data_IF_644014268990
#
_entry.id   IF_644014268990
#
_cell.length_a   1.000
_cell.length_b   1.000
_cell.length_c   1.000
_cell.angle_alpha   90.00
_cell.angle_beta   90.00
_cell.angle_gamma   90.00
#
_symmetry.space_group_name_H-M   'P 1'
#
loop_
_entity.id
_entity.type
_entity.pdbx_description
1 polymer ?
#
# COMPACT_ATOMS: atom_id res chain seq x y z
N UNK A 1 11.06 -19.94 -16.01
CA UNK A 1 11.08 -18.42 -16.06
C UNK A 1 12.91 -18.96 -15.28
N UNK A 2 14.12 -18.90 -15.51
CA UNK A 2 15.72 -18.82 -14.97
C UNK A 2 15.91 -17.25 -13.95
N UNK A 3 16.66 -17.94 -13.03
CA UNK A 3 17.02 -16.89 -12.12
C UNK A 3 17.42 -14.75 -12.95
N UNK A 4 18.11 -15.05 -13.74
CA UNK A 4 18.08 -14.03 -14.66
C UNK A 4 17.47 -12.98 -15.09
N UNK A 5 16.52 -14.24 -15.55
CA UNK A 5 14.53 -13.34 -16.24
C UNK A 5 13.98 -12.71 -14.77
N UNK A 6 14.29 -13.63 -13.74
CA UNK A 6 13.55 -13.11 -12.74
C UNK A 6 13.63 -11.59 -12.41
N UNK A 7 15.12 -11.59 -12.25
CA UNK A 7 16.07 -10.10 -11.73
C UNK A 7 15.61 -9.64 -12.53
N UNK A 8 15.61 -9.66 -14.11
CA UNK A 8 15.49 -8.22 -15.07
C UNK A 8 14.34 -8.38 -15.03
N UNK A 9 13.04 -9.27 -14.98
CA UNK A 9 11.40 -9.14 -15.25
C UNK A 9 11.29 -7.91 -13.84
N UNK A 10 11.68 -8.57 -12.98
CA UNK A 10 11.49 -7.47 -11.50
C UNK A 10 11.58 -6.27 -11.75
N UNK A 11 13.12 -5.70 -12.13
CA UNK A 11 13.62 -4.15 -12.66
C UNK A 11 13.07 -3.78 -13.28
N UNK A 12 12.45 -4.50 -14.46
CA UNK A 12 11.67 -3.63 -15.25
C UNK A 12 9.94 -3.51 -15.15
N UNK A 13 9.05 -4.45 -14.18
CA UNK A 13 8.03 -4.42 -13.78
C UNK A 13 7.72 -4.06 -12.09
N UNK A 14 8.23 -4.13 -11.77
CA UNK A 14 8.11 -3.91 -9.96
C UNK A 14 9.28 -2.97 -9.43
N UNK A 15 10.01 -2.71 -9.54
CA UNK A 15 11.18 -1.51 -9.44
C UNK A 15 11.38 -0.14 -10.33
N UNK A 16 11.40 -0.53 -11.61
CA UNK A 16 11.11 0.92 -12.51
C UNK A 16 10.24 1.29 -12.43
N UNK A 17 10.48 3.23 -11.98
CA UNK A 17 9.34 4.22 -11.38
C UNK A 17 9.29 4.03 -10.00
N UNK A 18 9.14 3.40 -9.21
CA UNK A 18 9.31 3.13 -8.12
C UNK A 18 10.62 2.86 -7.12
N UNK A 19 11.38 2.24 -7.56
CA UNK A 19 12.51 2.67 -6.34
C UNK A 19 14.16 2.20 -7.58
N UNK A 20 15.26 3.25 -7.89
CA UNK A 20 15.69 3.51 -8.71
C UNK A 20 17.14 2.55 -8.20
N UNK A 21 16.83 2.62 -6.77
CA UNK A 21 18.51 0.98 -6.23
C UNK A 21 17.71 -0.14 -6.40
N UNK A 22 16.69 -0.79 -6.48
CA UNK A 22 16.31 -1.58 -6.37
C UNK A 22 16.19 -2.26 -7.93
N UNK A 23 15.97 -1.59 -9.13
CA UNK A 23 16.25 -1.31 -10.85
C UNK A 23 17.62 -1.76 -10.77
N UNK A 24 18.47 -0.87 -10.58
CA UNK A 24 19.79 -1.07 -10.82
C UNK A 24 20.47 -2.33 -10.14
N UNK A 25 19.92 -2.96 -8.81
CA UNK A 25 20.50 -4.16 -7.99
C UNK A 25 19.97 -5.23 -8.81
N UNK A 26 18.54 -5.44 -9.50
CA UNK A 26 18.36 -6.02 -10.15
C UNK A 26 19.11 -6.38 -11.26
N UNK A 27 18.94 -5.15 -12.22
CA UNK A 27 19.28 -5.16 -13.03
C UNK A 27 20.88 -5.81 -13.27
N UNK A 28 21.45 -5.41 -12.08
CA UNK A 28 23.17 -6.49 -11.70
C UNK A 28 23.49 -7.92 -11.23
N UNK A 29 22.30 -8.39 -10.54
CA UNK A 29 22.07 -9.41 -10.47
C UNK A 29 21.76 -10.33 -11.32
N UNK A 30 20.92 -9.88 -12.25
CA UNK A 30 20.16 -10.49 -13.68
C UNK A 30 21.35 -10.53 -14.35
N UNK A 31 22.50 -9.55 -14.48
CA UNK A 31 24.09 -10.06 -14.98
C UNK A 31 24.97 -11.08 -14.57
N UNK A 32 24.20 -11.48 -13.10
CA UNK A 32 25.71 -11.86 -12.30
C UNK A 32 25.65 -13.48 -12.19
N UNK A 33 26.59 -14.02 -12.84
CA UNK A 33 26.68 -15.63 -12.69
C UNK A 33 26.83 -15.79 -11.55
N UNK A 34 27.93 -15.38 -10.60
CA UNK A 34 28.28 -15.66 -9.45
C UNK A 34 27.30 -16.10 -8.71
N UNK A 35 26.10 -14.92 -8.63
CA UNK A 35 25.22 -14.68 -7.41
C UNK A 35 24.07 -15.71 -7.82
N UNK A 36 23.80 -16.09 -9.58
CA UNK A 36 23.21 -17.02 -9.91
C UNK A 36 23.65 -18.44 -9.20
N UNK A 37 24.77 -18.59 -9.43
CA UNK A 37 24.94 -20.16 -8.82
C UNK A 37 24.80 -20.06 -7.35
N UNK A 38 25.15 -19.42 -6.81
CA UNK A 38 24.94 -19.12 -5.49
C UNK A 38 23.40 -19.32 -5.00
N UNK A 39 22.67 -18.67 -5.56
CA UNK A 39 20.98 -18.84 -5.50
C UNK A 39 20.31 -20.30 -6.15
N UNK A 40 20.91 -20.96 -6.80
CA UNK A 40 20.93 -22.18 -7.43
C UNK A 40 20.84 -22.96 -5.96
N UNK A 41 21.60 -23.18 -4.92
CA UNK A 41 21.74 -23.72 -3.66
C UNK A 41 20.35 -24.03 -3.05
N UNK A 42 19.48 -22.72 -2.88
CA UNK A 42 18.36 -22.39 -2.31
C UNK A 42 17.05 -22.85 -3.05
N UNK A 43 16.11 -23.52 -2.56
CA UNK A 43 14.60 -23.59 -3.27
C UNK A 43 14.15 -22.48 -4.32
N UNK A 44 13.71 -22.96 -5.51
CA UNK A 44 13.05 -21.66 -6.37
C UNK A 44 12.53 -20.43 -5.78
N UNK A 45 11.62 -20.63 -4.60
CA UNK A 45 10.78 -19.93 -3.70
C UNK A 45 11.46 -18.80 -3.27
N UNK A 46 12.77 -19.24 -3.02
CA UNK A 46 14.17 -18.08 -1.96
C UNK A 46 14.54 -17.68 -2.85
N UNK A 47 14.36 -17.77 -4.03
CA UNK A 47 15.33 -16.72 -4.72
C UNK A 47 14.68 -15.71 -5.20
N UNK A 48 13.83 -15.27 -4.76
CA UNK A 48 12.83 -13.60 -5.06
C UNK A 48 13.80 -12.75 -5.37
N UNK A 49 13.96 -11.29 -5.94
CA UNK A 49 14.68 -10.80 -5.63
C UNK A 49 14.84 -9.50 -4.09
N UNK A 50 12.96 -9.08 -3.88
CA UNK A 50 13.48 -8.65 -2.82
C UNK A 50 13.65 -9.76 -1.47
N UNK A 51 13.87 -11.04 -0.91
CA UNK A 51 13.60 -11.60 -0.46
C UNK A 51 15.38 -11.37 -0.15
N UNK A 52 15.76 -11.78 -1.24
CA UNK A 52 17.98 -11.70 -1.27
C UNK A 52 18.09 -10.41 -0.81
N UNK A 53 17.49 -9.42 -1.55
CA UNK A 53 18.11 -7.87 -1.24
C UNK A 53 17.31 -7.51 0.77
N UNK A 54 16.44 -7.91 1.15
CA UNK A 54 16.24 -8.08 2.54
C UNK A 54 17.11 -8.80 3.46
N UNK A 55 16.83 -9.78 2.81
CA UNK A 55 18.50 -10.84 4.33
C UNK A 55 19.63 -9.89 3.55
N UNK A 56 20.29 -9.46 2.62
CA UNK A 56 21.48 -8.76 2.52
C UNK A 56 20.85 -7.39 3.51
N UNK A 57 20.41 -6.80 3.28
CA UNK A 57 20.20 -5.51 4.27
C UNK A 57 20.01 -5.65 5.58
N UNK A 58 19.35 -6.93 6.09
CA UNK A 58 19.11 -7.76 7.67
C UNK A 58 20.99 -7.46 8.12
N UNK A 59 21.73 -8.27 7.49
CA UNK A 59 23.18 -8.60 7.91
C UNK A 59 23.90 -7.52 7.73
N UNK A 60 23.26 -6.27 7.24
CA UNK A 60 24.04 -5.31 7.08
C UNK A 60 25.03 -4.87 6.51
N UNK A 61 24.67 -5.74 5.35
CA UNK A 61 25.05 -5.79 3.87
C UNK A 61 24.58 -4.42 2.95
N UNK A 62 25.73 -3.98 2.16
CA UNK A 62 25.39 -2.72 1.06
C UNK A 62 24.35 -3.17 0.32
N UNK A 63 23.03 -2.05 -0.16
CA UNK A 63 21.70 -2.14 -0.91
C UNK A 63 22.12 -1.15 -1.93
N UNK A 64 22.73 -1.01 -1.76
CA UNK A 64 22.62 1.27 -2.84
C UNK A 64 23.78 0.93 -4.38
N UNK A 65 24.43 -0.25 -3.61
CA UNK A 65 25.58 -0.12 -4.53
C UNK A 65 25.86 -1.24 -5.38
N UNK A 66 25.58 -2.04 -6.50
CA UNK A 66 25.79 -3.21 -7.04
C UNK A 66 27.07 -3.94 -6.85
N UNK A 67 28.09 -3.39 -7.05
CA UNK A 67 29.22 -3.90 -6.46
C UNK A 67 29.96 -4.57 -5.28
N UNK A 68 29.34 -3.81 -4.02
CA UNK A 68 29.69 -3.50 -2.94
C UNK A 68 28.35 -4.93 -2.39
N UNK A 69 27.50 -4.54 -3.07
CA UNK A 69 26.41 -5.70 -2.46
C UNK A 69 27.00 -7.19 -3.62
N UNK A 70 27.56 -7.39 -4.37
CA UNK A 70 28.01 -8.36 -5.06
C UNK A 70 28.80 -9.48 -4.27
N UNK A 71 30.29 -7.92 -3.42
CA UNK A 71 31.19 -8.28 -3.02
C UNK A 71 30.95 -8.72 -1.28
N UNK A 72 29.81 -8.26 -0.77
CA UNK A 72 29.46 -8.60 0.92
C UNK A 72 28.64 -10.13 0.22
N UNK A 73 27.60 -10.24 -0.56
CA UNK A 73 27.19 -11.39 -0.80
C UNK A 73 27.69 -12.83 -1.04
N UNK A 74 28.74 -12.53 -1.84
CA UNK A 74 29.83 -13.76 -2.24
C UNK A 74 30.75 -13.86 -0.60
N UNK A 75 31.18 -12.73 0.20
CA UNK A 75 31.53 -12.88 0.82
C UNK A 75 31.44 -13.62 2.31
N UNK A 76 29.50 -13.34 2.26
CA UNK A 76 28.63 -13.77 3.60
C UNK A 76 27.81 -14.84 2.99
N UNK A 77 27.77 -15.59 1.83
CA UNK A 77 26.83 -16.40 1.84
C UNK A 77 26.51 -17.40 2.39
N UNK A 78 27.14 -17.70 3.01
CA UNK A 78 26.28 -18.91 4.57
C UNK A 78 25.98 -18.56 4.96
N UNK A 79 25.94 -17.17 5.54
CA UNK A 79 24.71 -16.33 6.73
C UNK A 79 23.74 -16.47 5.81
N UNK A 80 23.73 -15.66 4.73
CA UNK A 80 22.15 -14.88 3.36
C UNK A 80 21.73 -16.53 3.83
N UNK A 81 22.09 -17.68 2.69
CA UNK A 81 21.80 -18.76 2.32
C UNK A 81 21.15 -19.50 3.49
N UNK A 82 21.20 -19.43 4.84
CA UNK A 82 20.77 -19.43 6.44
C UNK A 82 19.19 -19.11 6.16
N UNK A 83 19.56 -17.69 6.19
CA UNK A 83 18.36 -16.88 6.24
C UNK A 83 17.33 -16.73 5.63
N UNK A 84 17.98 -16.72 4.12
CA UNK A 84 17.33 -17.14 2.70
C UNK A 84 16.06 -18.33 2.66
N UNK A 85 16.80 -19.78 3.78
CA UNK A 85 15.61 -20.88 3.31
C UNK A 85 14.81 -21.12 4.82
N UNK A 86 14.80 -19.72 5.91
CA UNK A 86 14.03 -20.09 6.79
C UNK A 86 13.11 -18.39 6.65
N UNK A 87 13.71 -17.77 5.79
CA UNK A 87 12.39 -16.22 5.68
C UNK A 87 11.85 -16.19 4.34
N UNK A 88 10.52 -15.85 4.25
CA UNK A 88 9.86 -15.85 3.77
C UNK A 88 9.49 -14.45 3.21
N UNK A 89 9.34 -13.68 2.06
CA UNK A 89 8.75 -12.45 1.71
C UNK A 89 7.35 -12.55 2.24
N UNK A 90 7.00 -11.32 3.05
CA UNK A 90 5.36 -11.55 3.78
C UNK A 90 4.30 -11.46 2.30
N UNK A 91 3.98 -12.44 1.92
CA UNK A 91 2.92 -12.12 1.48
C UNK A 91 1.46 -11.97 2.13
N UNK A 92 0.69 -10.38 2.21
CA UNK A 92 -0.46 -10.36 2.66
C UNK A 92 -1.53 -11.46 2.60
N UNK A 93 -1.52 -12.22 1.42
CA UNK A 93 -2.35 -13.57 1.11
C UNK A 93 -2.94 -14.04 2.63
N UNK A 94 -2.32 -14.42 3.93
CA UNK A 94 -2.71 -15.06 4.64
C UNK A 94 -3.32 -13.83 5.10
N UNK A 95 -3.07 -13.08 5.89
CA UNK A 95 -3.90 -11.49 6.40
C UNK A 95 -5.07 -11.12 5.43
N UNK A 96 -5.15 -11.50 4.05
CA UNK A 96 -6.07 -11.39 3.16
C UNK A 96 -7.52 -12.28 3.58
N UNK A 97 -7.09 -13.96 3.37
CA UNK A 97 -7.34 -15.08 3.30
C UNK A 97 -8.21 -14.89 4.86
N UNK A 98 -7.81 -14.50 5.58
CA UNK A 98 -8.11 -14.33 7.20
C UNK A 98 -9.18 -13.15 7.33
N UNK A 99 -8.89 -12.21 7.01
CA UNK A 99 -10.00 -10.91 6.57
C UNK A 99 -11.22 -10.90 5.73
N UNK A 100 -10.89 -11.95 4.90
CA UNK A 100 -11.96 -12.23 3.70
C UNK A 100 -13.26 -13.36 4.75
N UNK A 101 -12.31 -14.38 5.45
CA UNK A 101 -13.30 -15.24 6.31
C UNK A 101 -14.25 -14.98 7.08
N UNK A 102 -13.68 -13.39 7.91
CA UNK A 102 -14.55 -12.74 8.67
C UNK A 102 -15.60 -12.24 7.86
N UNK A 103 -15.59 -11.18 6.99
CA UNK A 103 -16.46 -10.84 5.37
C UNK A 103 -17.34 -12.40 5.66
N UNK A 104 -16.56 -13.31 4.89
CA UNK A 104 -17.65 -14.17 4.46
C UNK A 104 -18.57 -14.59 5.70
N UNK A 105 -17.94 -14.90 6.96
CA UNK A 105 -18.64 -15.28 7.96
C UNK A 105 -20.59 -14.18 8.61
N UNK A 106 -19.96 -12.99 8.05
CA UNK A 106 -21.36 -12.04 8.14
C UNK A 106 -21.26 -11.33 7.17
N UNK A 107 -21.48 -11.47 6.05
CA UNK A 107 -21.58 -11.02 4.92
C UNK A 107 -22.26 -9.44 5.12
N UNK A 108 -21.58 -8.43 4.67
CA UNK A 108 -22.13 -6.69 4.35
C UNK A 108 -22.60 -7.17 2.98
N UNK A 109 -23.83 -6.29 3.10
CA UNK A 109 -24.47 -5.68 2.56
C UNK A 109 -24.18 -5.12 1.06
N UNK A 110 -23.75 -5.41 -0.09
CA UNK A 110 -23.38 -4.96 -1.27
C UNK A 110 -24.43 -4.59 -2.14
N UNK A 111 -23.85 -3.38 -2.66
CA UNK A 111 -25.12 -2.56 -3.68
C UNK A 111 -24.11 -1.93 -4.81
N UNK A 112 -24.40 -2.61 -6.22
CA UNK A 112 -23.86 -2.08 -7.18
C UNK A 112 -24.47 -0.23 -7.25
N UNK A 113 -23.74 0.51 -7.94
CA UNK A 113 -24.37 1.54 -8.48
C UNK A 113 -23.25 2.91 -8.09
N UNK A 114 -23.76 3.83 -8.73
CA UNK A 114 -22.68 5.35 -8.48
C UNK A 114 -22.90 6.24 -7.59
N UNK A 115 -21.74 6.90 -6.72
CA UNK A 115 -21.82 7.33 -5.78
C UNK A 115 -22.92 8.60 -5.13
N UNK A 116 -22.92 9.07 -6.75
CA UNK A 116 -23.91 10.45 -6.75
C UNK A 116 -25.32 10.01 -6.96
N UNK A 117 -25.67 9.40 -7.65
CA UNK A 117 -27.02 8.66 -8.51
C UNK A 117 -27.62 7.88 -7.57
N UNK A 118 -27.03 6.90 -7.28
CA UNK A 118 -27.85 6.28 -6.04
C UNK A 118 -27.71 6.57 -4.70
N UNK A 119 -26.82 7.08 -4.42
CA UNK A 119 -26.37 6.83 -2.59
C UNK A 119 -27.92 7.73 -1.53
N UNK A 120 -28.68 8.71 -2.95
CA UNK A 120 -29.78 9.52 -2.00
C UNK A 120 -30.84 8.14 -1.67
N UNK A 121 -30.95 7.39 -2.22
CA UNK A 121 -31.78 6.28 -2.54
C UNK A 121 -31.72 5.41 -1.29
N UNK A 122 -30.65 4.74 -1.58
CA UNK A 122 -29.41 4.22 -0.40
C UNK A 122 -29.65 4.78 0.94
N UNK A 123 -29.46 6.08 0.95
CA UNK A 123 -29.08 6.66 1.73
C UNK A 123 -30.50 6.81 2.90
N UNK A 124 -31.66 6.88 2.21
CA UNK A 124 -33.43 7.00 2.44
C UNK A 124 -34.05 5.57 2.98
N UNK A 125 -33.11 4.54 2.89
CA UNK A 125 -33.36 3.15 3.35
C UNK A 125 -33.09 2.91 4.85
N UNK A 126 -31.74 3.86 5.14
CA UNK A 126 -31.67 3.73 6.80
C UNK A 126 -32.73 3.97 7.66
N UNK A 127 -33.17 3.25 8.54
CA UNK A 127 -33.79 2.96 10.01
C UNK A 127 -34.19 3.86 10.31
N UNK A 128 -35.69 4.37 10.83
CA UNK A 128 -35.70 5.83 11.45
C UNK A 128 -34.98 6.07 12.49
N UNK A 129 -34.61 5.16 13.10
CA UNK A 129 -34.08 5.02 15.22
C UNK A 129 -32.95 4.98 14.55
N UNK A 130 -31.99 4.88 13.28
CA UNK A 130 -30.55 4.83 13.24
C UNK A 130 -30.16 5.76 13.04
N UNK A 131 -28.60 5.75 13.40
CA UNK A 131 -27.91 7.17 12.50
C UNK A 131 -27.14 7.02 11.08
N UNK A 132 -27.62 7.51 10.23
CA UNK A 132 -26.91 7.14 8.74
C UNK A 132 -25.67 7.71 9.04
N UNK A 133 -24.56 6.82 8.86
CA UNK A 133 -23.32 7.61 8.56
C UNK A 133 -22.59 6.67 7.18
N UNK A 134 -22.26 8.14 6.62
CA UNK A 134 -21.55 7.87 4.99
C UNK A 134 -20.46 7.61 5.60
N UNK A 135 -19.62 6.65 5.00
CA UNK A 135 -17.88 6.73 5.35
C UNK A 135 -16.99 6.30 4.01
N UNK A 136 -16.54 7.05 3.62
CA UNK A 136 -14.98 7.08 2.88
C UNK A 136 -13.70 7.21 2.98
N UNK A 137 -12.67 6.20 3.12
CA UNK A 137 -10.99 6.81 2.71
C UNK A 137 -10.31 6.34 1.47
N UNK A 138 -9.80 7.55 1.15
CA UNK A 138 -8.84 7.18 -0.06
C UNK A 138 -9.33 6.59 -1.16
N UNK A 139 -10.77 7.11 -1.77
CA UNK A 139 -11.77 6.54 -2.80
C UNK A 139 -11.75 7.63 -4.07
N UNK A 140 -11.78 9.04 -3.56
CA UNK A 140 -12.37 9.82 -4.06
C UNK A 140 -11.60 10.37 -5.44
N UNK A 141 -9.58 9.79 -5.14
CA UNK A 141 -8.72 9.81 -6.27
C UNK A 141 -9.42 8.94 -7.37
N UNK A 142 -10.13 8.05 -7.37
CA UNK A 142 -10.48 7.29 -8.70
C UNK A 142 -11.98 7.63 -9.03
N UNK A 143 -12.45 8.47 -8.87
CA UNK A 143 -13.81 9.42 -9.05
C UNK A 143 -13.38 10.74 -9.90
N UNK A 144 -13.94 11.24 -11.12
CA UNK A 144 -14.30 12.44 -11.90
C UNK A 144 -13.95 13.27 -11.17
N UNK A 145 -13.76 14.34 -11.78
CA UNK A 145 -13.36 15.79 -10.85
C UNK A 145 -14.69 16.35 -10.55
N UNK A 146 -15.48 16.13 -11.80
CA UNK A 146 -17.01 16.28 -11.59
C UNK A 146 -17.72 15.88 -10.78
N UNK A 147 -17.64 14.56 -10.88
CA UNK A 147 -18.35 14.01 -9.95
C UNK A 147 -18.08 13.74 -8.60
N UNK A 148 -16.79 13.99 -7.91
CA UNK A 148 -16.26 13.99 -6.48
C UNK A 148 -17.20 15.01 -6.53
N UNK A 149 -16.87 16.23 -6.88
CA UNK A 149 -17.61 17.88 -6.60
C UNK A 149 -19.14 17.20 -6.12
N UNK A 150 -19.90 16.78 -7.22
CA UNK A 150 -21.33 16.46 -6.75
C UNK A 150 -21.38 15.37 -5.39
N UNK A 151 -20.44 14.50 -5.55
CA UNK A 151 -20.68 14.10 -4.11
C UNK A 151 -20.17 14.62 -2.75
N UNK A 152 -18.87 15.44 -2.96
CA UNK A 152 -18.93 16.42 -1.84
C UNK A 152 -20.39 16.93 -1.33
N UNK A 153 -20.51 17.62 -2.30
CA UNK A 153 -22.12 18.51 -2.00
C UNK A 153 -23.03 17.59 -2.06
N UNK A 154 -23.10 15.89 -1.95
CA UNK A 154 -24.60 15.26 -1.86
C UNK A 154 -23.98 14.94 -0.42
N UNK A 155 -23.18 14.38 -0.31
CA UNK A 155 -22.70 13.77 0.83
C UNK A 155 -23.35 14.95 2.30
N UNK A 156 -22.47 16.18 1.64
CA UNK A 156 -23.07 16.90 3.12
C UNK A 156 -24.43 17.38 3.17
N UNK A 157 -25.14 17.34 2.55
CA UNK A 157 -26.83 17.55 2.07
C UNK A 157 -27.44 16.68 3.11
N UNK A 158 -26.74 15.14 3.13
CA UNK A 158 -27.25 14.11 3.92
C UNK A 158 -28.30 14.05 4.96
N UNK A 159 -29.14 13.85 5.48
CA UNK A 159 -29.63 13.67 7.20
C UNK A 159 -28.47 12.31 7.57
N UNK A 160 -27.21 12.85 8.19
CA UNK A 160 -26.80 11.68 9.00
C UNK A 160 -25.25 12.31 9.59
N UNK A 161 -24.34 11.84 9.49
CA UNK A 161 -23.14 12.09 9.42
C UNK A 161 -22.13 11.38 8.25
N UNK A 162 -20.89 12.33 7.72
CA UNK A 162 -20.32 11.78 6.74
C UNK A 162 -19.18 12.06 7.58
N UNK A 163 -18.45 11.25 7.34
CA UNK A 163 -16.86 10.71 7.87
C UNK A 163 -16.12 10.29 6.67
N UNK A 164 -15.16 11.33 6.16
CA UNK A 164 -13.85 11.07 5.82
C UNK A 164 -12.62 10.91 5.30
N UNK A 165 -11.83 10.52 5.12
CA UNK A 165 -10.38 10.31 4.95
C UNK A 165 -9.48 10.66 3.76
N UNK A 166 -9.62 11.95 3.24
CA UNK A 166 -9.13 12.33 2.14
C UNK A 166 -7.89 13.35 1.81
N UNK A 167 -6.97 12.87 0.56
CA UNK A 167 -5.83 13.83 0.37
C UNK A 167 -6.38 15.50 0.28
N UNK A 168 -5.52 16.07 0.93
CA UNK A 168 -6.22 17.97 0.78
C UNK A 168 -5.87 18.33 -0.94
N UNK A 169 -5.25 17.12 -2.20
CA UNK A 169 -4.74 17.27 -3.08
C UNK A 169 -6.40 16.57 -4.03
N UNK A 170 -7.11 15.98 -3.37
CA UNK A 170 -8.16 15.30 -4.29
C UNK A 170 -9.57 15.98 -3.58
N UNK A 171 -9.56 16.65 -2.27
CA UNK A 171 -10.62 16.93 -1.73
C UNK A 171 -9.84 18.18 -0.98
N UNK A 172 -10.13 19.86 -1.28
CA UNK A 172 -9.59 20.74 -1.04
C UNK A 172 -10.25 20.72 0.64
N UNK A 173 -9.47 21.67 1.31
CA UNK A 173 -9.98 21.99 3.16
C UNK A 173 -9.27 23.53 3.05
N UNK A 174 -9.82 24.31 3.79
CA UNK A 174 -9.39 25.78 4.33
C UNK A 174 -9.19 25.29 5.72
N UNK A 175 -7.85 25.88 6.55
CA UNK A 175 -7.59 26.34 7.33
C UNK A 175 -7.08 25.12 8.23
N UNK A 176 -6.35 24.25 7.35
CA UNK A 176 -5.20 23.00 8.13
C UNK A 176 -4.31 23.23 8.51
N UNK A 177 -3.67 22.60 9.77
CA UNK A 177 -2.57 22.91 10.34
C UNK A 177 -1.43 22.79 9.69
N UNK A 178 -0.42 23.04 9.61
CA UNK A 178 0.93 22.45 8.77
C UNK A 178 0.86 20.98 9.32
N UNK A 179 1.10 20.29 8.04
CA UNK A 179 1.70 18.81 8.27
C UNK A 179 2.67 18.58 9.38
N UNK A 180 2.88 17.24 10.04
CA UNK A 180 4.13 17.30 10.87
C UNK A 180 5.35 16.55 10.12
N UNK A 181 5.26 16.82 9.33
CA UNK A 181 6.71 16.28 8.35
C UNK A 181 6.05 15.86 6.31
N UNK A 182 7.61 15.90 5.82
CA UNK A 182 7.08 16.06 4.24
C UNK A 182 6.50 14.69 3.87
N UNK A 183 5.88 13.56 4.55
CA UNK A 183 5.04 12.25 3.65
C UNK A 183 3.91 13.12 3.43
N UNK A 184 3.53 12.16 3.13
CA UNK A 184 1.79 12.21 2.40
C UNK A 184 1.02 12.04 3.56
N UNK A 185 -0.12 13.04 3.52
CA UNK A 185 -1.15 12.73 4.51
C UNK A 185 -2.85 12.88 4.31
N UNK A 186 -3.78 12.10 4.63
CA UNK A 186 -5.15 12.54 4.48
C UNK A 186 -5.29 13.16 5.43
N UNK A 187 -6.70 14.02 5.36
CA UNK A 187 -7.54 14.84 6.39
C UNK A 187 -8.53 13.84 6.67
N UNK A 188 -8.85 13.64 8.11
CA UNK A 188 -10.20 13.13 8.77
C UNK A 188 -10.68 14.09 8.70
N UNK A 189 -12.17 14.14 8.23
CA UNK A 189 -13.01 15.30 8.63
C UNK A 189 -14.70 14.50 9.10
N UNK A 190 -15.32 14.95 9.85
CA UNK A 190 -16.60 15.17 10.44
C UNK A 190 -17.24 15.67 9.77
N UNK A 191 -18.51 15.53 8.81
CA UNK A 191 -19.56 16.62 8.38
C UNK A 191 -18.53 17.83 7.91
N UNK A 192 -17.70 17.28 6.74
CA UNK A 192 -16.70 18.12 6.20
C UNK A 192 -15.66 18.95 6.90
N UNK A 193 -15.76 18.84 8.41
CA UNK A 193 -15.04 19.89 9.19
C UNK A 193 -13.54 18.87 9.46
N UNK A 194 -12.42 18.93 9.28
CA UNK A 194 -12.01 18.69 9.42
C UNK A 194 -10.80 18.51 11.01
N UNK A 195 -10.45 17.20 11.33
CA UNK A 195 -10.81 16.63 13.00
C UNK A 195 -9.37 16.36 12.98
N UNK A 196 -8.17 15.19 11.79
CA UNK A 196 -7.21 15.41 11.66
C UNK A 196 -6.69 14.88 10.95
N UNK A 197 -4.77 15.07 10.97
CA UNK A 197 -4.18 14.42 10.07
C UNK A 197 -4.17 12.91 10.38
N UNK A 198 -4.28 11.92 9.16
CA UNK A 198 -3.89 10.64 9.39
C UNK A 198 -2.78 10.19 7.99
N UNK A 199 -2.01 9.00 8.56
CA UNK A 199 -1.14 8.45 7.41
C UNK A 199 -2.15 7.49 6.78
N UNK A 200 -1.73 7.04 5.53
CA UNK A 200 -1.98 6.03 4.62
C UNK A 200 -2.35 4.84 5.37
N UNK A 201 -3.64 3.94 5.38
CA UNK A 201 -3.59 2.67 6.15
C UNK A 201 -3.81 2.76 7.64
N UNK A 202 -4.22 3.80 7.71
CA UNK A 202 -3.99 3.81 9.58
C UNK A 202 -2.92 3.52 10.23
N UNK A 203 -1.54 3.74 9.25
CA UNK A 203 -0.42 3.84 10.56
C UNK A 203 -0.28 4.81 11.70
N UNK A 204 -1.16 6.29 11.53
CA UNK A 204 -1.27 6.92 12.48
C UNK A 204 -2.51 7.85 12.32
N UNK A 205 -2.74 8.25 13.24
CA UNK A 205 -3.57 10.04 13.57
C UNK A 205 -2.94 10.81 14.49
N UNK A 206 -3.28 12.27 13.94
CA UNK A 206 -3.04 13.30 14.59
C UNK A 206 -4.04 14.25 14.55
N UNK A 207 -4.49 14.23 16.19
CA UNK A 207 -5.49 14.90 16.22
C UNK A 207 -5.59 16.45 15.49
N UNK A 208 -6.50 17.54 15.21
CA UNK A 208 -6.44 19.29 15.58
C UNK A 208 -7.07 19.52 17.01
N UNK A 209 -5.98 19.77 17.83
CA UNK A 209 -6.48 20.23 18.81
C UNK A 209 -6.21 19.03 20.06
#
# INVERSE_FOLDING_TARGET
MTTAELYADFATREARGVSPVYERLALAVAADTVIHRLLAAVPVAKRQPNLLFAVVRLLGGPVEQPGAFHAFTVTHWAAIEADLRVRATQTNEARLQAAAAVAAADPPELITGDLVDDLPALAAEAPPDATLVVFHTSVLYQVPADRRAAFIDLAGALPGHWISAESPEVVPFDGLPPTPDDTSYNVVTLDGRPLAWSKAHGQSVRWFG
#
